data_IF_304325221351
#
_entry.id   IF_304325221351
#
_cell.length_a   1.000
_cell.length_b   1.000
_cell.length_c   1.000
_cell.angle_alpha   90.00
_cell.angle_beta   90.00
_cell.angle_gamma   90.00
#
_symmetry.space_group_name_H-M   'P 1'
#
loop_
_entity.id
_entity.type
_entity.pdbx_description
1 polymer ?
#
# COMPACT_ATOMS: atom_id res chain seq x y z
N UNK A 1 -9.92 -25.46 -18.25
CA UNK A 1 -9.72 -24.85 -18.56
C UNK A 1 -10.07 -23.95 -19.48
N UNK A 2 -10.56 -22.71 -19.27
CA UNK A 2 -11.17 -21.61 -20.00
C UNK A 2 -10.78 -21.28 -21.08
N UNK A 3 -11.20 -21.56 -22.83
CA UNK A 3 -10.51 -21.06 -23.63
C UNK A 3 -10.44 -19.56 -23.64
N UNK A 4 -9.82 -19.34 -24.60
CA UNK A 4 -9.54 -17.76 -25.33
C UNK A 4 -10.98 -17.13 -25.36
N UNK A 5 -11.93 -17.92 -25.91
CA UNK A 5 -12.95 -17.45 -26.59
C UNK A 5 -13.94 -17.02 -25.47
N UNK A 6 -14.00 -17.94 -24.65
CA UNK A 6 -14.76 -17.92 -23.56
C UNK A 6 -14.37 -16.60 -22.94
N UNK A 7 -13.56 -16.23 -22.41
CA UNK A 7 -13.00 -15.23 -22.00
C UNK A 7 -13.19 -14.14 -22.56
N UNK A 8 -13.18 -14.19 -24.00
CA UNK A 8 -13.39 -13.27 -24.76
C UNK A 8 -15.28 -12.38 -24.96
N UNK A 9 -16.12 -13.56 -24.56
CA UNK A 9 -17.52 -13.65 -24.92
C UNK A 9 -17.82 -12.87 -23.31
N UNK A 10 -16.81 -13.20 -22.42
CA UNK A 10 -17.21 -12.74 -20.84
C UNK A 10 -17.09 -11.00 -20.64
N UNK A 11 -15.88 -10.65 -22.02
CA UNK A 11 -15.51 -9.35 -21.60
C UNK A 11 -16.04 -8.50 -22.69
N UNK A 12 -16.58 -9.43 -23.67
CA UNK A 12 -17.68 -8.67 -24.07
C UNK A 12 -18.96 -8.54 -23.96
N UNK A 13 -19.49 -9.01 -22.96
CA UNK A 13 -20.80 -9.26 -22.49
C UNK A 13 -20.50 -7.95 -21.17
N UNK A 14 -19.21 -8.06 -20.17
CA UNK A 14 -19.19 -7.08 -19.35
C UNK A 14 -19.14 -5.66 -19.81
N UNK A 15 -18.64 -5.45 -21.61
CA UNK A 15 -18.57 -4.05 -22.14
C UNK A 15 -19.91 -3.68 -22.49
N UNK A 16 -20.64 -4.63 -22.95
CA UNK A 16 -22.21 -4.14 -23.24
C UNK A 16 -22.63 -3.84 -21.94
N UNK A 17 -22.70 -4.51 -20.97
CA UNK A 17 -23.24 -4.00 -19.77
C UNK A 17 -22.81 -3.06 -18.90
N UNK A 18 -21.39 -2.34 -19.50
CA UNK A 18 -20.91 -0.99 -18.90
C UNK A 18 -20.53 -1.52 -16.97
N UNK A 19 -19.95 -2.84 -17.20
CA UNK A 19 -19.12 -3.41 -15.68
C UNK A 19 -18.48 -2.46 -15.22
N UNK A 20 -17.93 -2.37 -14.32
CA UNK A 20 -17.09 -1.54 -13.34
C UNK A 20 -16.24 -2.69 -12.30
N UNK A 21 -16.88 -3.97 -12.48
CA UNK A 21 -15.73 -5.02 -11.51
C UNK A 21 -15.79 -6.21 -12.78
N UNK A 22 -14.71 -6.97 -13.16
CA UNK A 22 -14.91 -7.98 -13.93
C UNK A 22 -13.86 -9.44 -13.12
N UNK A 23 -14.45 -10.14 -12.87
CA UNK A 23 -14.04 -11.71 -11.64
C UNK A 23 -13.86 -12.21 -13.02
N UNK A 24 -12.44 -12.45 -13.42
CA UNK A 24 -11.70 -13.83 -13.85
C UNK A 24 -10.94 -14.50 -12.98
N UNK A 25 -10.65 -14.73 -11.87
CA UNK A 25 -10.29 -15.68 -10.42
C UNK A 25 -10.58 -16.87 -11.23
N UNK A 26 -9.42 -17.70 -10.47
CA UNK A 26 -9.83 -19.29 -10.69
C UNK A 26 -10.22 -20.04 -11.96
N UNK A 27 -9.77 -19.58 -13.32
CA UNK A 27 -10.15 -19.79 -14.51
C UNK A 27 -8.95 -20.45 -15.02
N UNK A 28 -7.55 -20.89 -14.67
CA UNK A 28 -6.84 -21.36 -15.53
C UNK A 28 -6.35 -20.40 -16.62
N UNK A 29 -6.58 -19.27 -16.66
CA UNK A 29 -6.33 -18.27 -17.91
C UNK A 29 -4.99 -18.38 -18.03
N UNK A 30 -4.25 -18.56 -18.85
CA UNK A 30 -2.93 -18.36 -19.40
C UNK A 30 -2.60 -16.86 -20.37
N UNK A 31 -3.27 -16.29 -20.70
CA UNK A 31 -2.87 -14.80 -21.51
C UNK A 31 -4.70 -14.44 -21.69
N UNK A 32 -4.62 -13.18 -21.49
CA UNK A 32 -5.88 -12.43 -21.53
C UNK A 32 -6.36 -11.79 -23.13
N UNK A 33 -7.65 -11.79 -23.14
CA UNK A 33 -7.87 -11.19 -24.82
C UNK A 33 -7.65 -9.48 -24.98
N UNK A 34 -7.67 -9.38 -26.36
CA UNK A 34 -7.11 -8.06 -26.45
C UNK A 34 -8.15 -6.72 -26.61
N UNK A 35 -9.84 -7.55 -26.26
CA UNK A 35 -10.29 -6.63 -26.15
C UNK A 35 -10.85 -6.46 -25.11
N UNK A 36 -9.72 -6.82 -23.93
CA UNK A 36 -9.76 -6.50 -22.39
C UNK A 36 -9.61 -4.77 -22.68
N UNK A 37 -8.93 -4.27 -23.67
CA UNK A 37 -8.73 -2.86 -23.20
C UNK A 37 -10.44 -2.13 -23.50
N UNK A 38 -11.62 -2.48 -23.95
CA UNK A 38 -12.67 -1.95 -24.74
C UNK A 38 -13.33 -1.65 -23.02
N UNK A 39 -13.02 -2.03 -21.99
CA UNK A 39 -13.34 -1.89 -20.61
C UNK A 39 -12.82 -0.78 -19.96
N UNK A 40 -13.28 0.23 -20.86
CA UNK A 40 -12.79 2.05 -20.42
C UNK A 40 -13.36 2.18 -18.74
N UNK A 41 -14.24 1.70 -18.28
CA UNK A 41 -14.94 2.26 -17.17
C UNK A 41 -14.90 0.89 -16.24
N UNK A 42 -14.24 0.49 -16.24
CA UNK A 42 -13.84 -0.87 -15.35
C UNK A 42 -12.72 -0.10 -14.22
N UNK A 43 -12.94 -0.57 -12.60
CA UNK A 43 -12.47 -0.11 -11.67
C UNK A 43 -11.63 -1.15 -11.07
N UNK A 44 -12.17 -2.35 -11.02
CA UNK A 44 -11.66 -3.35 -10.30
C UNK A 44 -11.75 -4.74 -11.36
N UNK A 45 -10.08 -4.96 -10.87
CA UNK A 45 -9.96 -6.46 -11.82
C UNK A 45 -9.51 -7.31 -11.49
N UNK A 46 -9.79 -8.61 -11.01
CA UNK A 46 -9.26 -9.64 -10.45
C UNK A 46 -8.62 -11.03 -11.46
N UNK A 47 -7.66 -11.21 -11.15
CA UNK A 47 -7.09 -12.15 -11.95
C UNK A 47 -5.93 -12.90 -11.45
N UNK A 48 -6.66 -13.02 -9.95
CA UNK A 48 -6.19 -14.05 -9.01
C UNK A 48 -6.08 -15.86 -9.29
N UNK A 49 -5.21 -16.80 -8.90
CA UNK A 49 -5.38 -18.12 -9.31
C UNK A 49 -5.57 -18.31 -10.61
N UNK A 50 -4.69 -17.81 -11.47
CA UNK A 50 -4.71 -18.28 -12.77
C UNK A 50 -3.21 -18.84 -13.28
N UNK A 51 -3.18 -19.16 -14.60
CA UNK A 51 -1.65 -19.81 -14.62
C UNK A 51 -1.08 -18.17 -15.69
N UNK A 52 -1.10 -17.18 -15.70
CA UNK A 52 -0.49 -16.13 -16.15
C UNK A 52 0.92 -16.38 -15.88
N UNK A 53 1.82 -16.51 -17.06
CA UNK A 53 3.05 -16.30 -17.54
C UNK A 53 3.59 -14.85 -18.01
N UNK A 54 3.15 -14.23 -18.39
CA UNK A 54 3.25 -12.82 -19.68
C UNK A 54 2.76 -12.04 -18.61
N UNK A 55 3.37 -10.67 -18.36
CA UNK A 55 2.48 -9.21 -17.67
C UNK A 55 1.43 -9.39 -18.93
N UNK A 56 0.11 -9.07 -18.78
CA UNK A 56 -1.04 -8.84 -19.50
C UNK A 56 -1.13 -6.93 -20.08
N UNK A 57 -0.26 -7.19 -20.73
CA UNK A 57 -0.07 -5.68 -21.66
C UNK A 57 -1.41 -4.68 -21.52
N UNK A 58 -2.43 -5.88 -22.05
CA UNK A 58 -3.69 -4.85 -21.70
C UNK A 58 -4.19 -3.97 -20.69
N UNK A 59 -3.73 -4.56 -19.69
CA UNK A 59 -4.40 -3.87 -18.32
C UNK A 59 -3.85 -2.49 -18.19
N UNK A 60 -2.91 -2.21 -18.68
CA UNK A 60 -1.91 -0.43 -18.69
C UNK A 60 -2.92 0.28 -19.28
N UNK A 61 -3.68 0.22 -20.28
CA UNK A 61 -5.13 1.02 -21.24
C UNK A 61 -6.13 1.33 -19.81
N UNK A 62 -6.31 0.38 -18.95
CA UNK A 62 -7.26 0.44 -18.27
C UNK A 62 -7.53 1.86 -17.20
N UNK A 63 -7.19 3.08 -17.86
CA UNK A 63 -6.93 4.22 -17.25
C UNK A 63 -7.56 4.53 -15.59
N UNK A 64 -8.59 4.00 -15.38
CA UNK A 64 -9.82 3.98 -15.25
C UNK A 64 -9.49 3.17 -13.63
N UNK A 65 -8.87 1.67 -13.70
CA UNK A 65 -8.82 0.84 -12.66
C UNK A 65 -8.25 1.38 -11.25
N UNK A 66 -8.72 0.85 -10.46
CA UNK A 66 -8.49 1.30 -8.95
C UNK A 66 -8.07 -0.01 -8.17
N UNK A 67 -8.60 -1.14 -8.36
CA UNK A 67 -7.96 -2.50 -7.56
C UNK A 67 -7.36 -3.35 -8.79
N UNK A 68 -6.67 -3.80 -8.83
CA UNK A 68 -5.84 -5.01 -9.26
C UNK A 68 -5.08 -6.17 -8.94
N UNK A 69 -5.57 -7.08 -8.72
CA UNK A 69 -5.34 -8.60 -7.97
C UNK A 69 -4.96 -9.56 -9.06
N UNK A 70 -3.64 -9.70 -9.15
CA UNK A 70 -2.83 -10.60 -9.63
C UNK A 70 -2.45 -11.75 -8.75
N UNK A 71 -2.18 -12.49 -7.67
CA UNK A 71 -2.02 -13.50 -6.86
C UNK A 71 -1.88 -14.51 -7.01
N UNK A 72 -1.56 -15.49 -6.93
CA UNK A 72 -0.92 -17.17 -7.08
C UNK A 72 -1.07 -16.87 -8.97
N UNK A 73 -0.37 -16.18 -9.71
CA UNK A 73 -0.21 -16.60 -10.77
C UNK A 73 1.74 -17.00 -11.17
N UNK A 74 2.10 -16.69 -12.20
CA UNK A 74 3.54 -17.63 -12.77
C UNK A 74 4.06 -16.23 -13.63
N UNK A 75 3.77 -15.17 -13.29
CA UNK A 75 4.58 -13.97 -13.20
C UNK A 75 5.68 -13.67 -13.38
N UNK A 76 6.77 -13.58 -14.01
CA UNK A 76 7.92 -12.72 -13.67
C UNK A 76 8.50 -11.74 -13.53
N UNK A 77 7.11 -10.90 -14.23
CA UNK A 77 7.47 -9.07 -14.27
C UNK A 77 6.14 -8.81 -14.35
N UNK A 78 6.16 -7.35 -13.77
CA UNK A 78 5.01 -6.82 -14.37
C UNK A 78 5.08 -5.70 -15.46
N UNK A 79 3.12 -5.77 -16.07
CA UNK A 79 2.87 -4.87 -17.49
C UNK A 79 4.30 -4.20 -17.25
N UNK A 80 5.17 -3.54 -18.00
CA UNK A 80 5.69 -2.27 -18.67
C UNK A 80 4.36 -1.39 -19.48
N UNK A 81 4.82 -0.37 -18.15
CA UNK A 81 3.95 0.73 -18.60
C UNK A 81 2.68 0.79 -16.92
N UNK A 82 2.62 -0.40 -16.57
CA UNK A 82 2.27 -0.13 -14.99
C UNK A 82 1.74 1.10 -14.29
N UNK A 83 2.54 1.81 -14.49
CA UNK A 83 2.70 3.16 -13.72
C UNK A 83 1.87 4.05 -14.52
N UNK A 84 0.80 4.14 -15.77
CA UNK A 84 0.04 4.87 -16.38
C UNK A 84 -1.42 4.29 -15.28
N UNK A 85 -1.62 3.46 -14.70
CA UNK A 85 -2.67 3.05 -14.04
C UNK A 85 -3.01 4.26 -12.86
N UNK A 86 -2.97 5.38 -13.04
CA UNK A 86 -2.71 6.47 -12.00
C UNK A 86 -4.00 6.33 -11.01
N UNK A 87 -4.80 6.05 -10.92
CA UNK A 87 -6.25 5.95 -10.19
C UNK A 87 -5.99 4.79 -9.45
N UNK A 88 -5.13 3.56 -9.16
CA UNK A 88 -4.76 2.71 -8.95
C UNK A 88 -4.45 2.91 -7.48
N UNK A 89 -5.32 2.24 -6.40
CA UNK A 89 -5.55 2.56 -4.64
C UNK A 89 -4.85 1.00 -4.38
N UNK A 90 -5.15 -0.16 -4.86
CA UNK A 90 -4.93 -1.34 -4.29
C UNK A 90 -4.24 -2.17 -5.45
N UNK A 91 -3.38 -2.86 -5.25
CA UNK A 91 -2.35 -3.37 -6.24
C UNK A 91 -1.81 -4.53 -5.37
N UNK A 92 -1.96 -5.84 -5.53
CA UNK A 92 -1.65 -7.53 -5.30
C UNK A 92 -1.23 -8.36 -5.87
N UNK A 93 0.10 -8.47 -6.03
CA UNK A 93 0.79 -9.54 -6.84
C UNK A 93 1.62 -10.68 -6.23
N UNK A 94 1.23 -11.24 -5.13
CA UNK A 94 1.60 -12.04 -4.36
C UNK A 94 1.59 -13.55 -4.84
N UNK A 95 2.56 -14.47 -4.38
CA UNK A 95 2.90 -15.62 -4.96
C UNK A 95 3.06 -15.80 -6.43
N UNK A 96 4.00 -14.79 -6.83
CA UNK A 96 4.54 -14.91 -8.21
C UNK A 96 6.23 -14.77 -7.79
N UNK A 97 6.37 -14.98 -9.18
CA UNK A 97 8.03 -15.13 -9.65
C UNK A 97 8.87 -13.90 -9.98
N UNK A 98 8.23 -12.43 -9.48
CA UNK A 98 8.64 -11.74 -10.20
C UNK A 98 10.65 -10.96 -9.95
N UNK A 99 10.75 -11.70 -9.61
CA UNK A 99 12.08 -11.53 -8.99
C UNK A 99 12.66 -9.66 -8.82
N UNK A 100 11.82 -9.22 -9.67
CA UNK A 100 12.56 -7.64 -10.11
C UNK A 100 10.67 -6.84 -9.64
N UNK A 101 11.04 -5.35 -8.85
CA UNK A 101 9.93 -4.67 -8.70
C UNK A 101 10.78 -3.59 -9.88
N UNK A 102 9.29 -3.47 -10.67
CA UNK A 102 9.90 -2.26 -11.71
C UNK A 102 9.99 -1.08 -10.72
N UNK A 103 10.70 0.22 -11.20
CA UNK A 103 10.92 1.58 -11.09
C UNK A 103 9.41 2.46 -11.45
N UNK A 104 8.80 1.63 -12.12
CA UNK A 104 7.24 2.36 -12.51
C UNK A 104 6.54 2.11 -11.54
N UNK A 105 6.30 1.55 -10.72
CA UNK A 105 5.50 0.98 -9.53
C UNK A 105 5.53 2.53 -8.61
N UNK A 106 6.62 3.46 -8.50
CA UNK A 106 6.96 4.63 -8.04
C UNK A 106 5.83 5.74 -8.60
N UNK A 107 5.44 4.96 -9.93
CA UNK A 107 4.55 6.61 -10.47
C UNK A 107 3.02 5.91 -9.95
N UNK A 108 2.43 5.21 -9.64
CA UNK A 108 1.22 4.92 -8.92
C UNK A 108 0.83 5.90 -7.59
N UNK A 109 1.10 7.08 -7.55
CA UNK A 109 1.09 7.97 -6.19
C UNK A 109 -0.32 7.85 -6.25
N UNK A 110 -1.15 7.48 -6.15
CA UNK A 110 -2.83 7.22 -5.36
C UNK A 110 -2.79 6.23 -4.68
N UNK A 111 -1.93 5.32 -4.78
CA UNK A 111 -1.79 3.67 -4.30
C UNK A 111 -2.05 3.99 -2.55
N UNK A 112 -3.06 3.13 -2.30
CA UNK A 112 -2.98 3.28 -0.52
C UNK A 112 -2.48 2.15 -0.24
N UNK A 113 -2.76 0.33 -0.96
CA UNK A 113 -2.42 -0.57 -0.52
C UNK A 113 -1.43 -1.71 -1.32
N UNK A 114 -0.20 -2.02 -1.21
CA UNK A 114 0.33 -2.42 -2.10
C UNK A 114 1.02 -4.10 -1.38
N UNK A 115 0.63 -5.01 -2.37
CA UNK A 115 0.86 -6.50 -1.36
C UNK A 115 1.88 -7.22 -2.28
N UNK A 116 2.77 -7.79 -1.90
CA UNK A 116 4.07 -8.13 -2.61
C UNK A 116 4.99 -9.23 -1.67
N UNK A 117 3.41 -10.30 -1.53
CA UNK A 117 4.04 -11.11 -0.94
C UNK A 117 5.18 -12.64 -1.39
N UNK A 118 5.82 -13.10 -0.89
CA UNK A 118 6.57 -13.94 -1.92
C UNK A 118 6.64 -14.14 -2.84
N UNK A 119 7.36 -12.55 -3.73
CA UNK A 119 7.40 -12.61 -4.86
C UNK A 119 9.13 -12.98 -5.29
N UNK A 120 9.66 -13.35 -4.49
CA UNK A 120 11.14 -13.49 -4.65
C UNK A 120 12.19 -12.41 -4.83
N UNK A 121 11.61 -10.98 -4.34
CA UNK A 121 12.50 -9.65 -4.19
C UNK A 121 13.25 -10.01 -3.21
N UNK A 122 14.89 -9.20 -4.22
CA UNK A 122 16.40 -9.22 -3.68
C UNK A 122 16.32 -7.80 -3.16
N UNK A 123 16.27 -7.31 -3.53
CA UNK A 123 15.91 -5.67 -3.82
C UNK A 123 14.44 -4.68 -4.14
N UNK A 124 14.08 -3.85 -3.59
CA UNK A 124 13.35 -2.88 -3.95
C UNK A 124 13.53 -1.46 -4.29
N UNK A 125 13.34 -1.01 -6.01
CA UNK A 125 13.34 0.38 -6.38
C UNK A 125 13.17 1.57 -5.40
N UNK A 126 14.32 2.62 -5.28
CA UNK A 126 13.98 3.54 -4.63
C UNK A 126 12.59 4.45 -5.10
N UNK A 127 12.32 4.45 -6.21
CA UNK A 127 10.91 4.95 -6.21
C UNK A 127 9.83 4.47 -5.86
N UNK A 128 9.94 3.66 -5.17
CA UNK A 128 8.89 3.08 -3.67
C UNK A 128 8.81 4.31 -2.99
N UNK A 129 9.61 5.11 -2.70
CA UNK A 129 9.33 6.23 -1.60
C UNK A 129 8.52 7.54 -2.28
N UNK A 130 8.60 7.71 -3.84
CA UNK A 130 6.95 8.25 -3.99
C UNK A 130 5.78 8.11 -3.97
N UNK A 131 5.33 6.92 -3.21
CA UNK A 131 4.19 6.48 -2.95
C UNK A 131 3.51 7.23 -1.28
N UNK A 132 3.41 8.26 -2.00
CA UNK A 132 2.94 9.04 -0.73
C UNK A 132 1.65 8.94 -0.06
N UNK A 133 0.59 8.43 -0.65
CA UNK A 133 -0.56 7.64 -0.11
C UNK A 133 -0.57 6.22 0.78
N UNK A 134 0.62 5.96 0.46
CA UNK A 134 0.53 3.96 0.44
C UNK A 134 0.56 3.94 2.44
N UNK A 135 -0.32 3.30 2.40
CA UNK A 135 -1.22 3.03 4.12
C UNK A 135 -0.65 1.84 4.64
N UNK A 136 -0.57 1.00 3.54
CA UNK A 136 -0.51 -0.78 4.13
C UNK A 136 0.86 -1.24 2.66
N UNK A 137 1.75 -1.58 3.43
CA UNK A 137 2.81 -2.58 2.48
C UNK A 137 2.87 -4.10 3.53
N UNK A 138 3.49 -4.79 2.48
CA UNK A 138 3.70 -6.30 2.59
C UNK A 138 4.73 -6.67 1.82
N UNK A 139 5.89 -6.50 1.88
CA UNK A 139 6.68 -7.35 1.34
C UNK A 139 6.91 -8.56 2.09
N UNK A 140 6.27 -9.49 2.56
CA UNK A 140 6.92 -10.46 3.50
C UNK A 140 7.14 -11.57 2.32
N UNK A 141 8.13 -12.67 3.24
CA UNK A 141 8.19 -14.19 2.26
C UNK A 141 8.87 -13.91 0.90
N UNK A 142 10.50 -12.73 1.01
CA UNK A 142 10.96 -12.39 0.21
C UNK A 142 12.41 -12.60 0.41
N UNK A 143 13.73 -11.83 -0.72
CA UNK A 143 14.82 -12.37 -0.18
C UNK A 143 15.07 -10.84 0.32
N UNK A 144 14.74 -10.13 0.98
CA UNK A 144 15.55 -9.22 1.33
C UNK A 144 16.50 -8.77 2.16
N UNK A 145 17.50 -8.42 1.73
CA UNK A 145 18.92 -8.37 2.59
C UNK A 145 18.82 -6.48 3.10
N UNK A 146 18.33 -5.78 2.14
CA UNK A 146 18.10 -4.51 2.88
C UNK A 146 17.07 -3.41 2.25
N UNK A 147 16.59 -2.29 2.65
CA UNK A 147 15.94 -1.65 2.37
C UNK A 147 16.40 0.11 1.46
N UNK A 148 15.81 0.59 0.34
CA UNK A 148 16.29 1.38 0.19
C UNK A 148 15.76 2.71 1.06
N UNK A 149 16.89 3.45 1.69
CA UNK A 149 16.34 5.05 2.58
C UNK A 149 15.37 5.89 2.35
N UNK A 150 14.61 5.80 0.60
CA UNK A 150 13.84 6.10 0.35
C UNK A 150 12.45 5.95 1.27
N UNK A 151 12.22 4.70 1.63
CA UNK A 151 11.02 3.91 2.02
C UNK A 151 10.55 5.11 3.21
N UNK A 152 11.74 5.66 3.69
CA UNK A 152 11.11 6.97 5.00
C UNK A 152 10.70 7.80 4.55
N UNK A 153 10.29 8.10 3.11
CA UNK A 153 9.31 9.15 2.35
C UNK A 153 7.93 8.10 2.07
N UNK A 154 7.68 7.68 3.03
CA UNK A 154 6.22 6.86 2.86
C UNK A 154 5.66 7.61 4.09
N UNK A 155 5.58 8.34 4.21
CA UNK A 155 4.78 9.10 5.25
C UNK A 155 3.21 8.98 5.76
N UNK A 156 2.40 8.58 4.73
CA UNK A 156 1.16 7.71 5.60
C UNK A 156 1.23 6.75 5.75
N UNK A 157 1.77 6.19 5.93
CA UNK A 157 2.36 4.46 6.20
C UNK A 157 1.93 4.22 7.59
N UNK A 158 1.11 3.33 7.51
CA UNK A 158 0.56 2.97 8.94
C UNK A 158 1.15 1.40 9.12
N UNK A 159 1.00 0.71 8.34
CA UNK A 159 1.05 -0.78 8.25
C UNK A 159 1.99 -1.40 7.52
N UNK A 160 3.55 -2.15 7.78
CA UNK A 160 4.55 -2.58 7.07
C UNK A 160 5.05 -4.39 7.61
N UNK A 161 4.86 -5.18 6.73
CA UNK A 161 5.80 -6.39 7.10
C UNK A 161 6.46 -6.50 6.14
N UNK A 162 7.69 -6.74 7.02
CA UNK A 162 9.11 -7.12 6.22
C UNK A 162 9.51 -8.93 6.76
N UNK A 163 8.50 -9.64 7.48
CA UNK A 163 8.45 -10.68 7.71
C UNK A 163 9.02 -11.44 6.63
N UNK A 164 9.93 -12.98 7.37
CA UNK A 164 10.41 -13.90 6.57
C UNK A 164 11.25 -13.20 5.23
N UNK A 165 12.52 -12.41 5.55
CA UNK A 165 13.49 -11.74 4.61
C UNK A 165 14.51 -12.07 5.23
N UNK A 166 15.89 -11.36 4.67
CA UNK A 166 17.40 -11.71 5.44
C UNK A 166 17.91 -10.01 5.83
N UNK A 167 17.01 -9.67 6.40
CA UNK A 167 17.29 -7.93 6.86
C UNK A 167 18.19 -7.92 8.13
N UNK A 168 19.40 -7.74 8.04
CA UNK A 168 20.16 -7.46 9.22
C UNK A 168 20.37 -6.64 9.77
N UNK A 169 19.53 -5.07 9.40
CA UNK A 169 18.86 -3.90 9.87
C UNK A 169 18.24 -3.18 9.13
N UNK A 170 17.64 -1.91 10.04
CA UNK A 170 16.69 -1.08 8.69
C UNK A 170 17.79 0.30 8.55
N UNK A 171 17.70 0.94 7.69
CA UNK A 171 17.77 2.34 7.09
C UNK A 171 17.69 3.16 7.95
N UNK A 172 18.22 4.26 8.62
CA UNK A 172 17.93 5.34 9.51
C UNK A 172 16.83 5.90 9.43
N UNK A 173 16.31 5.96 8.08
CA UNK A 173 15.38 7.14 7.23
C UNK A 173 13.92 5.92 7.40
N UNK A 174 13.92 5.34 7.95
CA UNK A 174 12.61 4.15 8.84
C UNK A 174 12.25 5.02 9.58
N UNK A 175 13.13 5.94 10.18
CA UNK A 175 12.90 6.75 11.61
C UNK A 175 11.38 7.83 11.34
N UNK A 176 11.75 8.03 9.90
CA UNK A 176 10.78 9.58 9.49
C UNK A 176 9.25 8.68 9.38
N UNK A 177 8.84 6.93 9.24
CA UNK A 177 7.77 6.64 9.32
C UNK A 177 6.76 7.02 10.46
N UNK A 178 6.52 8.56 10.57
CA UNK A 178 5.69 9.28 11.74
C UNK A 178 4.83 8.40 12.15
N UNK A 179 3.69 8.08 11.13
CA UNK A 179 2.43 7.65 11.10
C UNK A 179 2.25 6.02 11.45
N UNK A 180 3.62 5.52 11.62
CA UNK A 180 3.54 3.62 11.58
C UNK A 180 3.03 2.91 13.15
N UNK A 181 1.98 2.12 12.78
CA UNK A 181 1.18 1.80 14.06
C UNK A 181 1.97 0.45 14.09
N UNK A 182 2.03 -0.28 13.47
CA UNK A 182 2.28 -1.82 13.39
C UNK A 182 3.43 -2.24 12.44
N UNK A 183 4.42 -3.10 12.62
CA UNK A 183 6.10 -3.55 12.24
C UNK A 183 5.92 -4.81 12.58
N UNK A 184 6.16 -5.43 11.60
CA UNK A 184 6.57 -7.01 11.69
C UNK A 184 7.68 -6.97 10.66
N UNK A 185 8.50 -7.67 11.72
CA UNK A 185 10.11 -8.26 11.08
C UNK A 185 10.39 -9.50 11.51
N UNK A 186 9.36 -10.51 12.06
CA UNK A 186 9.58 -12.17 12.59
C UNK A 186 10.39 -12.54 11.18
N UNK A 187 11.14 -13.02 11.68
CA UNK A 187 11.71 -14.48 10.79
C UNK A 187 13.04 -14.00 9.97
N UNK A 188 13.85 -12.84 10.42
CA UNK A 188 14.76 -12.00 9.93
C UNK A 188 16.43 -12.73 10.78
N UNK A 189 17.68 -11.46 10.36
CA UNK A 189 18.50 -11.85 10.37
C UNK A 189 19.07 -10.41 11.57
N UNK A 190 18.07 -10.03 12.39
CA UNK A 190 18.08 -8.72 13.14
C UNK A 190 19.22 -9.38 14.53
N UNK A 191 20.22 -8.51 14.43
CA UNK A 191 20.98 -8.86 15.91
C UNK A 191 20.76 -8.30 16.84
N UNK A 192 20.13 -6.94 16.74
CA UNK A 192 19.99 -6.09 17.84
C UNK A 192 18.27 -5.11 17.04
N UNK A 193 17.97 -4.88 18.33
CA UNK A 193 16.70 -3.91 17.55
C UNK A 193 16.88 -2.55 17.09
N UNK A 194 16.74 -2.68 15.83
CA UNK A 194 16.61 -1.49 14.79
C UNK A 194 16.63 0.26 15.53
N UNK A 195 17.46 1.04 15.48
CA UNK A 195 17.71 1.78 16.08
C UNK A 195 16.67 3.11 15.74
N UNK A 196 16.00 2.81 14.62
CA UNK A 196 15.23 3.81 14.06
C UNK A 196 13.61 3.69 14.75
N UNK A 197 13.20 2.60 14.79
CA UNK A 197 11.92 2.01 15.66
C UNK A 197 11.92 3.06 16.85
N UNK A 198 12.89 3.53 17.63
CA UNK A 198 12.42 3.87 19.06
C UNK A 198 11.91 5.37 18.62
N UNK A 199 12.09 5.85 17.58
CA UNK A 199 12.02 7.42 17.15
C UNK A 199 10.70 7.03 16.60
N UNK A 200 9.61 5.98 16.49
CA UNK A 200 8.28 6.04 15.67
C UNK A 200 7.32 6.53 16.77
N UNK A 201 6.38 7.85 17.10
CA UNK A 201 5.85 8.03 17.98
C UNK A 201 4.43 7.04 18.09
N UNK A 202 4.45 6.54 17.07
CA UNK A 202 2.69 6.25 16.99
C UNK A 202 2.70 4.66 17.09
N UNK A 203 3.98 3.84 16.79
CA UNK A 203 4.10 2.76 16.88
C UNK A 203 3.45 1.49 18.52
N UNK A 204 2.44 0.77 18.22
CA UNK A 204 1.96 -0.22 19.16
C UNK A 204 2.04 -1.22 18.94
N UNK A 205 2.65 -1.85 17.68
CA UNK A 205 3.06 -3.43 17.68
C UNK A 205 4.42 -3.69 17.16
N UNK A 206 5.09 -4.27 17.86
CA UNK A 206 6.50 -4.14 17.24
C UNK A 206 6.77 -5.95 17.31
N UNK A 207 6.81 -6.57 16.48
CA UNK A 207 7.08 -8.25 16.00
C UNK A 207 8.60 -8.57 15.44
N UNK A 208 9.27 -8.95 16.26
CA UNK A 208 10.62 -9.10 16.03
C UNK A 208 11.09 -10.91 16.51
N UNK A 209 9.85 -11.43 16.44
CA UNK A 209 10.33 -13.55 16.84
C UNK A 209 10.52 -13.60 15.43
N UNK A 210 11.91 -14.81 16.27
CA UNK A 210 12.79 -15.44 15.21
C UNK A 210 14.16 -14.35 14.27
N UNK A 211 14.69 -13.98 15.11
CA UNK A 211 16.01 -13.25 14.82
C UNK A 211 17.12 -13.54 15.54
N UNK A 212 17.97 -12.98 15.40
CA UNK A 212 19.12 -12.88 16.45
C UNK A 212 19.50 -12.44 17.59
N UNK A 213 18.49 -11.69 17.89
CA UNK A 213 18.50 -10.91 19.04
C UNK A 213 19.05 -11.47 20.35
N UNK A 214 19.78 -11.44 21.17
CA UNK A 214 20.77 -12.17 22.40
C UNK A 214 20.51 -10.99 23.40
N UNK A 215 20.50 -9.72 23.46
CA UNK A 215 20.22 -9.01 24.26
C UNK A 215 19.64 -7.60 24.17
N UNK A 216 18.68 -7.03 25.07
CA UNK A 216 17.67 -5.76 24.76
C UNK A 216 18.33 -4.96 25.85
N UNK A 217 18.56 -3.70 25.84
CA UNK A 217 19.25 -2.90 26.90
C UNK A 217 17.78 -1.93 27.12
N UNK A 218 17.45 -1.71 28.22
CA UNK A 218 16.69 -0.99 29.34
C UNK A 218 16.35 -0.24 29.05
N UNK A 219 16.87 0.96 28.48
CA UNK A 219 16.42 2.16 27.41
C UNK A 219 15.78 1.70 27.17
N UNK A 220 15.99 0.70 26.13
CA UNK A 220 15.17 0.37 24.05
C UNK A 220 14.09 -0.28 24.98
N UNK A 221 13.67 -0.91 26.45
CA UNK A 221 12.53 -1.27 26.96
C UNK A 221 12.02 0.31 27.11
N UNK A 222 12.35 1.26 27.89
CA UNK A 222 12.13 2.49 28.46
C UNK A 222 11.03 3.15 27.31
N UNK A 223 12.12 3.33 25.93
CA UNK A 223 11.73 3.69 24.76
C UNK A 223 10.53 3.28 23.72
N UNK A 224 10.31 1.99 24.15
CA UNK A 224 9.24 0.89 23.30
C UNK A 224 8.22 0.48 24.66
N UNK A 225 7.96 1.54 26.01
CA UNK A 225 6.61 0.86 26.95
C UNK A 225 5.74 1.55 26.94
N UNK A 226 5.73 2.30 25.24
CA UNK A 226 4.17 2.46 25.13
C UNK A 226 3.74 1.69 24.05
N UNK A 227 4.15 0.74 23.61
CA UNK A 227 3.85 -0.90 22.74
C UNK A 227 2.65 -1.40 23.59
N UNK A 228 1.94 -2.36 22.79
CA UNK A 228 0.69 -3.09 23.32
C UNK A 228 1.41 -4.12 23.04
N UNK A 229 2.14 -4.47 21.96
CA UNK A 229 3.09 -5.84 21.43
C UNK A 229 3.64 -5.66 21.19
N UNK A 230 5.45 -6.29 21.94
CA UNK A 230 6.48 -6.50 21.57
C UNK A 230 6.71 -7.92 21.90
N UNK A 231 7.49 -8.31 20.66
CA UNK A 231 7.72 -9.74 20.22
C UNK A 231 8.87 -10.61 20.16
N UNK A 232 9.59 -10.95 21.04
CA UNK A 232 10.74 -11.20 21.19
C UNK A 232 11.04 -12.61 21.29
N UNK A 233 10.08 -13.48 20.99
CA UNK A 233 10.10 -14.65 20.92
C UNK A 233 11.29 -15.61 19.94
N UNK A 234 11.46 -16.56 20.19
CA UNK A 234 12.50 -17.48 19.13
C UNK A 234 13.74 -16.86 19.25
N UNK A 235 14.23 -15.51 19.56
CA UNK A 235 15.52 -15.36 19.75
C UNK A 235 16.15 -16.17 20.81
N UNK A 236 17.42 -15.26 20.90
CA UNK A 236 18.80 -15.64 21.50
C UNK A 236 18.57 -15.40 23.01
N UNK A 237 17.54 -14.92 23.36
CA UNK A 237 17.02 -14.17 24.79
C UNK A 237 16.01 -15.43 25.39
N UNK A 238 16.49 -16.35 26.03
CA UNK A 238 16.06 -17.66 26.62
C UNK A 238 15.41 -17.43 27.83
N UNK A 239 15.63 -16.07 28.28
CA UNK A 239 14.44 -16.09 29.92
C UNK A 239 14.28 -14.12 30.20
N UNK A 240 12.81 -14.15 30.54
CA UNK A 240 12.73 -13.05 30.85
C UNK A 240 13.30 -12.58 31.54
N UNK A 241 14.20 -11.27 31.87
CA UNK A 241 14.62 -10.92 32.97
C UNK A 241 13.87 -10.04 33.75
N UNK A 242 14.26 -10.81 35.62
CA UNK A 242 13.52 -10.47 36.46
C UNK A 242 12.93 -8.67 36.98
N UNK A 243 13.77 -7.96 36.24
CA UNK A 243 13.18 -6.86 36.55
C UNK A 243 12.07 -6.30 35.31
N UNK A 244 12.00 -7.17 34.08
CA UNK A 244 11.16 -6.82 33.26
C UNK A 244 9.85 -7.31 34.07
N UNK A 245 9.36 -8.17 34.92
CA UNK A 245 8.19 -8.78 34.97
C UNK A 245 7.27 -7.81 35.50
N UNK A 246 5.89 -8.79 35.00
CA UNK A 246 4.84 -7.50 35.07
C UNK A 246 4.94 -6.66 33.41
N UNK A 247 6.11 -6.78 32.90
CA UNK A 247 5.68 -6.15 31.37
C UNK A 247 5.15 -6.87 30.61
N UNK A 248 4.17 -7.55 30.31
CA UNK A 248 3.09 -8.29 29.71
C UNK A 248 3.43 -8.58 28.38
N UNK A 249 3.34 -7.34 28.18
CA UNK A 249 3.37 -6.83 26.76
C UNK A 249 4.62 -6.75 25.93
N UNK A 250 5.87 -7.36 26.84
CA UNK A 250 7.06 -8.30 26.29
C UNK A 250 6.48 -9.58 26.01
N UNK A 251 7.30 -10.28 24.72
CA UNK A 251 6.97 -11.74 24.48
C UNK A 251 8.39 -12.29 24.56
N UNK A 252 8.52 -13.08 25.24
CA UNK A 252 9.72 -13.48 25.28
C UNK A 252 9.77 -15.33 25.60
N UNK A 253 10.87 -15.97 25.08
CA UNK A 253 11.13 -17.86 25.31
C UNK A 253 10.74 -18.24 23.74
N UNK A 254 10.53 -19.60 24.15
CA UNK A 254 10.30 -20.67 22.79
C UNK A 254 8.54 -20.67 22.52
N UNK A 255 8.38 -20.45 21.38
CA UNK A 255 7.19 -20.91 20.87
C UNK A 255 7.29 -22.12 20.75
N UNK A 256 5.82 -22.65 21.13
CA UNK A 256 5.46 -23.85 22.05
C UNK A 256 4.91 -24.54 20.74
N UNK A 257 5.19 -26.18 20.22
CA UNK A 257 4.92 -26.76 19.07
C UNK A 257 3.33 -26.72 19.03
N UNK A 258 2.67 -26.33 19.83
CA UNK A 258 0.95 -26.10 19.68
C UNK A 258 0.76 -24.62 19.05
N UNK A 259 1.56 -23.43 19.47
CA UNK A 259 1.57 -22.31 18.47
C UNK A 259 1.94 -22.01 17.38
N UNK A 260 2.78 -22.98 17.26
CA UNK A 260 3.30 -22.82 15.57
C UNK A 260 2.18 -23.33 14.57
N UNK A 261 1.13 -24.43 15.02
CA UNK A 261 -0.22 -24.16 14.01
C UNK A 261 -1.10 -22.89 14.04
N UNK A 262 -1.31 -22.39 15.24
CA UNK A 262 -2.16 -21.43 15.51
C UNK A 262 -1.41 -20.00 15.10
N UNK A 263 0.30 -20.04 15.00
CA UNK A 263 0.91 -18.54 14.24
C UNK A 263 0.91 -18.61 12.52
N UNK A 264 0.92 -19.88 12.04
CA UNK A 264 0.44 -19.97 10.75
C UNK A 264 -0.72 -19.65 10.03
N UNK A 265 -2.07 -19.69 11.62
CA UNK A 265 -3.00 -19.25 11.71
C UNK A 265 -3.35 -17.36 11.63
N UNK A 266 -2.30 -17.29 12.58
CA UNK A 266 -2.84 -15.39 13.05
C UNK A 266 -1.41 -14.82 11.73
N UNK A 267 -0.52 -15.69 10.96
CA UNK A 267 -0.28 -15.05 9.89
C UNK A 267 -1.53 -14.50 8.34
N UNK A 268 -2.08 -15.52 8.41
CA UNK A 268 -3.13 -15.68 7.51
C UNK A 268 -4.16 -14.62 8.19
N UNK A 269 -4.79 -14.28 9.29
CA UNK A 269 -5.65 -13.72 9.79
C UNK A 269 -5.27 -12.21 10.16
N UNK A 270 -3.78 -11.59 10.24
CA UNK A 270 -3.33 -10.14 10.24
C UNK A 270 -3.86 -9.75 8.75
N UNK A 271 -5.04 -9.79 8.65
CA UNK A 271 -6.01 -9.30 7.67
C UNK A 271 -5.14 -7.55 8.12
N UNK A 272 -4.76 -6.29 7.46
CA UNK A 272 -4.65 -4.83 7.78
C UNK A 272 -6.29 -4.75 7.94
N UNK A 273 -6.21 -3.78 8.89
CA UNK A 273 -7.65 -3.61 9.90
C UNK A 273 -8.16 -2.72 8.77
N UNK A 274 -9.54 -2.97 8.25
CA UNK A 274 -10.71 -2.43 7.51
C UNK A 274 -9.89 -1.33 7.48
N UNK A 275 -10.37 -0.46 5.96
CA UNK A 275 -9.70 1.00 5.69
C UNK A 275 -11.14 1.55 6.48
N UNK A 276 -10.46 2.77 7.20
CA UNK A 276 -11.33 3.58 7.82
C UNK A 276 -12.99 3.90 6.65
N UNK A 277 -13.74 3.19 6.69
CA UNK A 277 -14.69 3.84 5.88
C UNK A 277 -15.49 5.12 5.99
N UNK A 278 -14.41 6.23 6.48
CA UNK A 278 -15.07 7.38 6.47
C UNK A 278 -14.55 8.47 6.06
N UNK A 279 -15.00 8.57 4.54
CA UNK A 279 -15.01 9.18 3.18
C UNK A 279 -16.24 8.72 2.47
N UNK A 280 -17.01 9.33 1.89
CA UNK A 280 -18.05 9.01 1.45
C UNK A 280 -19.60 8.38 1.17
N UNK A 281 -19.97 8.51 2.16
CA UNK A 281 -21.51 8.13 1.78
C UNK A 281 -22.70 9.14 1.68
N UNK A 282 -22.71 10.02 0.60
CA UNK A 282 -23.55 10.51 0.68
C UNK A 282 -24.24 10.34 -1.40
N UNK A 283 -25.18 9.30 -1.26
CA UNK A 283 -25.57 9.18 -2.50
C UNK A 283 -26.11 7.92 -2.72
N UNK A 284 -27.02 7.43 -1.72
CA UNK A 284 -28.00 6.23 -2.24
C UNK A 284 -29.39 6.59 -1.93
N UNK A 285 -29.84 6.42 -3.51
CA UNK A 285 -31.15 6.97 -3.69
C UNK A 285 -31.93 5.63 -2.77
N UNK A 286 -33.12 5.97 -1.72
CA UNK A 286 -34.35 5.32 -1.54
C UNK A 286 -35.33 5.45 -2.76
N UNK A 287 -35.74 4.26 -3.41
CA UNK A 287 -37.39 4.98 -4.63
C UNK A 287 -37.59 4.39 -3.41
N UNK A 288 -38.72 5.02 -2.08
CA UNK A 288 -40.36 4.55 -2.01
C UNK A 288 -41.19 5.25 -2.02
N UNK A 289 -41.77 4.98 -2.89
CA UNK A 289 -43.44 5.51 -3.35
C UNK A 289 -44.06 6.03 -1.91
N UNK A 290 -44.53 7.01 -1.83
CA UNK A 290 -46.33 7.20 -1.60
C UNK A 290 -46.91 8.54 -1.68
N UNK A 291 -47.99 8.97 -2.26
CA UNK A 291 -49.06 9.94 -1.85
C UNK A 291 -48.76 11.02 -1.63
N UNK A 292 -49.36 12.16 -2.06
CA UNK A 292 -50.31 13.28 -2.29
C UNK A 292 -50.44 13.17 -0.75
N UNK A 293 -50.28 15.19 -0.87
CA UNK A 293 -51.31 15.89 0.10
C UNK A 293 -50.72 17.58 -0.49
N UNK A 294 -51.32 18.19 -1.40
CA UNK A 294 -51.47 19.88 -1.51
C UNK A 294 -52.04 20.54 -0.05
N UNK A 295 -51.39 21.40 0.14
CA UNK A 295 -51.97 22.44 0.78
C UNK A 295 -50.79 23.90 0.05
N UNK A 296 -51.57 24.70 -0.28
CA UNK A 296 -51.28 25.98 -0.92
C UNK A 296 -51.28 27.08 0.50
N UNK A 297 -50.37 27.88 0.48
CA UNK A 297 -50.44 29.16 0.47
C UNK A 297 -48.91 29.90 0.59
N UNK A 298 -48.87 30.84 -0.39
CA UNK A 298 -49.09 32.37 -0.68
C UNK A 298 -48.53 33.32 0.64
N UNK A 299 -47.88 34.09 -0.29
CA UNK A 299 -47.46 35.71 0.55
C UNK A 299 -45.85 36.01 0.58
N UNK A 300 -45.53 37.10 -0.50
CA UNK A 300 -45.53 38.53 -0.42
C UNK A 300 -43.59 38.43 -0.71
N UNK A 301 -43.24 38.79 -1.45
CA UNK A 301 -42.47 39.99 -1.70
C UNK A 301 -41.52 40.51 -0.34
N UNK A 302 -40.23 41.22 -0.40
CA UNK A 302 -39.66 42.60 -0.79
C UNK A 302 -38.47 42.56 -1.49
N UNK A 303 -38.31 43.34 -2.40
CA UNK A 303 -36.33 43.98 -2.70
C UNK A 303 -36.09 44.02 -1.31
N UNK A 304 -34.63 44.29 -2.30
CA UNK A 304 -33.73 45.49 -1.90
C UNK A 304 -32.47 45.13 -2.93
N UNK A 305 -32.23 45.65 -3.88
CA UNK A 305 -31.00 46.25 -4.10
C UNK A 305 -30.21 46.93 -3.52
N UNK A 306 -28.91 46.93 -3.41
CA UNK A 306 -27.64 47.89 -3.41
C UNK A 306 -26.48 47.48 -4.03
N UNK A 307 -26.64 48.00 -5.27
CA UNK A 307 -25.31 48.72 -5.75
C UNK A 307 -24.45 49.68 -5.18
N UNK A 308 -23.14 49.33 -5.67
CA UNK A 308 -22.28 50.64 -5.30
C UNK A 308 -20.85 50.33 -5.00
N UNK A 309 -19.72 50.34 -5.43
CA UNK A 309 -19.04 51.28 -6.89
C UNK A 309 -17.96 50.71 -7.05
N UNK A 310 -17.47 51.32 -8.21
CA UNK A 310 -15.97 51.15 -8.87
C UNK A 310 -15.33 52.12 -8.31
N UNK A 311 -13.76 51.65 -8.69
CA UNK A 311 -12.43 52.18 -8.16
C UNK A 311 -11.24 51.34 -8.83
N UNK A 312 -10.90 52.09 -10.18
CA UNK A 312 -9.71 52.08 -11.25
C UNK A 312 -8.49 52.90 -10.57
N UNK A 313 -7.75 52.68 -11.03
CA UNK A 313 -6.18 53.39 -11.23
C UNK A 313 -5.36 52.97 -10.61
N UNK A 314 -4.17 52.57 -10.83
CA UNK A 314 -3.52 52.71 -12.12
C UNK A 314 -2.15 51.72 -12.32
N UNK A 315 -1.53 51.60 -12.94
CA UNK A 315 -0.74 51.56 -13.83
C UNK A 315 0.78 51.72 -13.10
N UNK A 316 1.98 50.84 -12.97
CA UNK A 316 3.42 51.49 -14.11
C UNK A 316 4.32 50.27 -13.54
N UNK A 317 4.70 50.30 -15.00
CA UNK A 317 5.56 49.24 -15.26
C UNK A 317 7.21 49.75 -14.88
N UNK A 318 8.04 48.30 -14.96
CA UNK A 318 9.39 48.58 -15.68
C UNK A 318 10.23 47.43 -15.38
N UNK A 319 10.53 47.02 -16.95
CA UNK A 319 11.73 46.44 -17.29
C UNK A 319 13.24 46.44 -16.68
N UNK A 320 13.74 45.82 -16.79
CA UNK A 320 15.72 45.46 -17.42
C UNK A 320 15.72 44.32 -17.31
N UNK A 321 16.01 43.74 -17.95
CA UNK A 321 16.84 43.54 -18.88
C UNK A 321 18.48 43.27 -17.79
N UNK A 322 19.54 42.15 -18.03
CA UNK A 322 20.69 42.51 -18.69
C UNK A 322 21.37 41.10 -18.11
N UNK A 323 21.71 40.09 -18.90
CA UNK A 323 22.70 39.40 -19.77
C UNK A 323 23.71 39.55 -19.43
N UNK A 324 24.20 38.30 -19.69
CA UNK A 324 25.58 38.03 -19.84
C UNK A 324 27.23 37.34 -19.12
N UNK A 325 27.17 36.63 -18.84
CA UNK A 325 28.94 36.14 -19.29
C UNK A 325 29.22 35.00 -19.60
N UNK A 326 29.82 34.50 -20.91
CA UNK A 326 30.44 33.25 -20.74
C UNK A 326 32.02 33.76 -20.99
N UNK A 327 33.04 32.53 -20.98
CA UNK A 327 34.50 32.37 -20.93
C UNK A 327 35.44 32.49 -19.15
N UNK A 328 36.14 31.29 -19.52
CA UNK A 328 37.02 30.08 -20.05
C UNK A 328 37.71 29.19 -19.47
N UNK A 329 37.21 28.07 -19.90
CA UNK A 329 38.31 27.08 -20.12
C UNK A 329 39.67 27.44 -19.50
N UNK A 330 40.36 25.85 -19.48
CA UNK A 330 41.55 25.66 -19.15
C UNK A 330 42.66 25.33 -18.12
N UNK A 331 42.50 24.55 -17.35
CA UNK A 331 43.78 23.98 -17.29
C UNK A 331 43.26 22.82 -16.11
#
# INVERSE_FOLDING_TARGET
MMDLLQIQELVDEAVVNGDEVLNLSHRNITILPANLIKLCQLRKLMLNDNKLLMPPTEIVDLENLEELTLDNNSLTMLPTGIGKLRKLKYLSVCHNGLNVLTSEVGQLTNLTQLWLVECQFVNIPVEIGHLSHLNTLSLRGNNLRELPPEMGKLYSLKWLCLAENHLEDLPPEISKLKRLTYLNLNCNKLKYIPKCVLEMPELISLHLKANLIKHVADDTILALSKLNKFDLRDNEIVEKPDHWRGLEYILVGQTGLSEVSNTLMEFMKEDPPPLDETSDHTLSKEAGDTDLEEEEEDGSDEDEEEEVDIGEEDDISEEKEVQVARENVDM
#
